data_IF_630648323256
#
_entry.id   IF_630648323256
#
_cell.length_a   1.000
_cell.length_b   1.000
_cell.length_c   1.000
_cell.angle_alpha   90.00
_cell.angle_beta   90.00
_cell.angle_gamma   90.00
#
_symmetry.space_group_name_H-M   'P 1'
#
loop_
_entity.id
_entity.type
_entity.pdbx_description
1 polymer ?
#
# COMPACT_ATOMS: atom_id res chain seq x y z
N UNK A 1 -20.11 15.50 -1.01
CA UNK A 1 -18.87 16.34 -0.86
C UNK A 1 -18.35 15.99 0.46
N UNK A 2 -17.46 14.52 0.85
CA UNK A 2 -16.90 14.20 2.07
C UNK A 2 -15.89 15.11 2.90
N UNK A 3 -16.84 15.44 4.19
CA UNK A 3 -15.77 15.99 4.98
C UNK A 3 -14.94 15.14 5.71
N UNK A 4 -13.66 15.51 5.69
CA UNK A 4 -12.73 14.99 5.96
C UNK A 4 -11.91 15.02 7.09
N UNK A 5 -12.12 16.49 7.85
CA UNK A 5 -12.02 16.92 8.97
C UNK A 5 -12.34 16.34 10.03
N UNK A 6 -13.52 15.28 9.99
CA UNK A 6 -14.34 14.80 11.36
C UNK A 6 -13.92 12.72 11.47
N UNK A 7 -12.95 12.71 10.43
CA UNK A 7 -12.39 11.41 10.59
C UNK A 7 -11.04 11.11 11.08
N UNK A 8 -10.52 11.60 11.90
CA UNK A 8 -8.90 11.62 12.65
C UNK A 8 -8.21 10.62 12.49
N UNK A 9 -8.19 10.21 13.95
CA UNK A 9 -7.08 9.11 14.81
C UNK A 9 -7.90 7.60 14.71
N UNK A 10 -8.83 8.46 15.42
CA UNK A 10 -10.25 7.22 15.70
C UNK A 10 -10.55 6.28 14.19
N UNK A 11 -10.38 6.95 12.98
CA UNK A 11 -10.79 6.23 11.88
C UNK A 11 -9.87 5.87 11.36
N UNK A 12 -8.68 5.95 11.46
CA UNK A 12 -7.40 5.32 11.42
C UNK A 12 -7.49 3.96 11.96
N UNK A 13 -7.34 3.97 13.45
CA UNK A 13 -7.41 2.96 14.41
C UNK A 13 -8.82 1.65 13.91
N UNK A 14 -9.65 2.54 13.44
CA UNK A 14 -10.66 1.39 13.17
C UNK A 14 -10.72 0.77 11.87
N UNK A 15 -9.56 1.36 10.61
CA UNK A 15 -9.31 0.81 9.40
C UNK A 15 -7.89 0.07 9.51
N UNK A 16 -7.15 0.51 10.53
CA UNK A 16 -5.80 -0.30 11.20
C UNK A 16 -6.46 -1.61 11.80
N UNK A 17 -7.44 -1.50 13.24
CA UNK A 17 -8.06 -2.97 13.33
C UNK A 17 -8.67 -3.82 12.57
N UNK A 18 -8.91 -3.21 11.55
CA UNK A 18 -10.13 -3.96 10.47
C UNK A 18 -8.88 -4.78 9.79
N UNK A 19 -7.49 -4.13 8.93
CA UNK A 19 -7.02 -4.69 8.46
C UNK A 19 -6.30 -5.77 9.15
N UNK A 20 -5.80 -5.43 10.59
CA UNK A 20 -5.36 -6.09 11.79
C UNK A 20 -6.38 -7.99 11.51
N UNK A 21 -7.52 -7.62 11.61
CA UNK A 21 -8.49 -8.79 12.09
C UNK A 21 -8.38 -9.31 10.42
N UNK A 22 -8.49 -9.27 9.80
CA UNK A 22 -8.67 -9.34 8.32
C UNK A 22 -7.34 -10.43 7.69
N UNK A 23 -6.13 -9.94 8.22
CA UNK A 23 -4.65 -10.29 8.68
C UNK A 23 -4.70 -11.79 9.72
N UNK A 24 -5.35 -11.56 11.39
CA UNK A 24 -4.75 -12.52 12.18
C UNK A 24 -6.04 -13.80 11.92
N UNK A 25 -7.28 -13.77 10.85
CA UNK A 25 -7.91 -15.14 10.34
C UNK A 25 -6.95 -15.74 9.95
N UNK A 26 -5.91 -15.66 8.99
CA UNK A 26 -5.42 -16.02 7.66
C UNK A 26 -4.30 -16.73 9.11
N UNK A 27 -3.88 -16.99 10.55
CA UNK A 27 -2.56 -17.39 11.10
C UNK A 27 -3.48 -18.72 11.57
N UNK A 28 -3.29 -19.64 11.47
CA UNK A 28 -3.52 -21.12 11.35
C UNK A 28 -2.99 -21.81 13.03
N UNK A 29 -2.83 -22.64 13.70
CA UNK A 29 -2.40 -22.88 14.82
C UNK A 29 -1.13 -23.74 14.21
N UNK A 30 0.33 -23.01 15.27
CA UNK A 30 1.72 -23.21 14.94
C UNK A 30 1.90 -22.19 14.08
N UNK A 31 1.17 -21.26 13.54
CA UNK A 31 2.21 -20.24 12.80
C UNK A 31 2.49 -19.14 13.72
N UNK A 32 3.64 -18.62 13.64
CA UNK A 32 3.85 -17.29 14.62
C UNK A 32 3.38 -15.98 14.20
N UNK A 33 3.19 -15.19 13.68
CA UNK A 33 2.87 -14.45 12.61
C UNK A 33 3.00 -14.35 11.26
N UNK A 34 2.31 -13.42 10.93
CA UNK A 34 1.71 -12.95 9.19
C UNK A 34 2.65 -11.56 8.87
N UNK A 35 3.35 -11.30 7.96
CA UNK A 35 3.39 -10.47 7.68
C UNK A 35 3.28 -9.73 6.45
N UNK A 36 2.20 -8.44 6.10
CA UNK A 36 1.85 -8.04 4.97
C UNK A 36 2.43 -6.87 4.73
N UNK A 37 3.38 -7.49 3.33
CA UNK A 37 3.67 -5.57 2.92
C UNK A 37 2.85 -5.28 1.61
N UNK A 38 2.64 -4.19 1.90
CA UNK A 38 1.91 -3.57 0.20
C UNK A 38 2.76 -1.98 -0.07
N UNK A 39 2.48 -2.03 -1.37
CA UNK A 39 2.39 -0.80 -2.16
C UNK A 39 1.23 -0.20 -3.04
N UNK A 40 1.14 1.16 -2.73
CA UNK A 40 -0.24 1.43 -3.02
C UNK A 40 -0.24 2.95 -4.00
N UNK A 41 -0.87 2.67 -4.82
CA UNK A 41 -1.70 3.90 -5.52
C UNK A 41 -3.16 3.59 -5.43
N UNK A 42 -3.24 5.20 -6.44
CA UNK A 42 -4.81 4.88 -6.34
C UNK A 42 -5.10 3.69 -7.62
N UNK A 43 -6.31 2.95 -7.82
CA UNK A 43 -6.55 1.84 -8.25
C UNK A 43 -5.10 1.00 -8.77
N UNK A 44 -3.69 0.93 -8.44
CA UNK A 44 -3.19 0.07 -8.68
C UNK A 44 -2.34 -0.16 -7.23
N UNK A 45 -2.12 -1.68 -6.82
CA UNK A 45 -1.62 -2.30 -5.79
C UNK A 45 -0.93 -3.10 -6.03
N UNK A 46 0.71 -3.44 -5.16
CA UNK A 46 1.03 -5.06 -5.42
C UNK A 46 1.40 -5.02 -4.05
N UNK A 47 1.20 -6.37 -3.69
CA UNK A 47 0.59 -7.32 -1.91
C UNK A 47 1.87 -8.25 -2.15
N UNK A 48 2.38 -8.65 -1.32
CA UNK A 48 3.25 -9.90 -0.42
C UNK A 48 2.82 -10.29 0.65
N UNK A 49 2.17 -10.93 0.92
CA UNK A 49 1.94 -12.11 2.22
C UNK A 49 2.41 -13.13 2.63
N UNK A 50 3.20 -13.27 3.67
CA UNK A 50 4.21 -13.94 4.38
C UNK A 50 3.33 -14.73 5.50
N UNK A 51 3.39 -15.47 5.98
CA UNK A 51 2.87 -16.19 7.05
C UNK A 51 3.68 -16.76 7.42
N UNK A 52 4.57 -16.98 8.92
CA UNK A 52 5.66 -17.20 9.09
C UNK A 52 5.56 -18.70 10.33
N UNK A 53 5.59 -19.60 9.83
CA UNK A 53 5.73 -20.90 10.62
C UNK A 53 6.81 -21.82 10.39
N UNK A 54 7.29 -23.01 11.46
CA UNK A 54 8.72 -23.61 10.91
C UNK A 54 7.96 -24.66 10.05
N UNK A 55 6.90 -25.17 9.85
CA UNK A 55 6.83 -25.92 8.36
C UNK A 55 7.06 -24.78 6.93
N UNK A 56 7.25 -23.58 7.19
CA UNK A 56 7.29 -23.09 5.76
C UNK A 56 8.22 -23.64 5.14
N UNK A 57 8.38 -23.50 3.61
CA UNK A 57 9.02 -24.11 2.58
C UNK A 57 9.98 -22.59 1.84
N UNK A 58 9.66 -21.30 2.34
CA UNK A 58 10.68 -20.40 2.27
C UNK A 58 10.87 -19.89 3.21
N UNK A 59 12.19 -18.97 3.31
CA UNK A 59 13.33 -18.64 4.04
C UNK A 59 13.38 -17.15 4.06
N UNK A 60 12.75 -16.52 5.08
CA UNK A 60 13.56 -14.74 5.20
C UNK A 60 13.85 -15.02 6.55
N UNK A 61 15.39 -13.96 6.41
CA UNK A 61 16.08 -13.54 7.69
C UNK A 61 16.05 -14.50 8.67
N UNK A 62 16.55 -15.96 8.27
CA UNK A 62 16.41 -17.29 9.03
C UNK A 62 15.31 -17.75 9.55
N UNK A 63 14.46 -17.37 9.18
CA UNK A 63 12.65 -17.53 9.82
C UNK A 63 11.79 -18.51 8.47
N UNK A 64 11.45 -19.07 9.00
CA UNK A 64 10.72 -20.25 7.82
C UNK A 64 9.01 -19.64 7.50
N UNK A 65 9.02 -19.17 6.41
CA UNK A 65 7.39 -18.80 6.23
C UNK A 65 6.86 -19.10 4.44
N UNK A 66 5.39 -19.54 4.90
CA UNK A 66 4.91 -19.56 3.65
C UNK A 66 4.23 -18.48 2.93
N UNK A 67 4.40 -18.54 1.56
CA UNK A 67 3.74 -17.13 0.93
C UNK A 67 2.46 -17.26 0.32
N UNK A 68 1.78 -16.45 0.70
CA UNK A 68 -0.20 -17.09 0.09
C UNK A 68 -0.33 -16.23 -0.76
N UNK A 69 -1.67 -16.17 -1.25
CA UNK A 69 -2.20 -14.97 -1.91
C UNK A 69 -2.67 -14.17 -0.95
N UNK A 70 -2.62 -12.75 -1.30
CA UNK A 70 -3.44 -11.61 -0.09
C UNK A 70 -4.73 -11.91 -0.86
N UNK A 71 -5.60 -12.28 0.56
CA UNK A 71 -7.16 -12.17 0.19
C UNK A 71 -7.38 -10.58 -0.33
N UNK A 72 -8.67 -10.54 -0.82
CA UNK A 72 -9.23 -9.39 -1.30
C UNK A 72 -9.62 -8.67 -0.09
N UNK A 73 -10.18 -9.10 0.97
CA UNK A 73 -10.75 -8.62 1.86
C UNK A 73 -9.60 -7.98 2.59
N UNK A 74 -8.00 -8.21 3.11
CA UNK A 74 -7.10 -7.95 3.51
C UNK A 74 -6.77 -6.25 2.52
N UNK A 75 -6.29 -6.49 1.40
CA UNK A 75 -6.21 -5.54 0.06
C UNK A 75 -7.21 -4.38 0.15
N UNK A 76 -8.52 -4.74 0.23
CA UNK A 76 -9.73 -3.52 0.54
C UNK A 76 -9.30 -3.13 1.85
N UNK A 77 -9.16 -3.42 3.14
CA UNK A 77 -9.06 -2.95 4.41
C UNK A 77 -7.60 -2.33 4.40
N UNK A 78 -6.70 -2.69 3.34
CA UNK A 78 -5.33 -1.92 3.41
C UNK A 78 -5.85 -0.22 2.55
N UNK A 79 -6.57 -1.08 1.43
CA UNK A 79 -7.12 0.59 1.02
C UNK A 79 -7.46 1.73 1.66
N UNK A 80 -8.65 1.04 2.80
CA UNK A 80 -9.46 2.21 3.58
C UNK A 80 -8.94 2.59 4.72
N UNK A 81 -6.96 1.77 5.10
CA UNK A 81 -6.51 2.47 5.87
C UNK A 81 -5.66 3.55 5.27
N UNK A 82 -4.81 3.40 3.97
CA UNK A 82 -4.27 4.28 3.26
C UNK A 82 -5.60 5.68 3.05
N UNK A 83 -6.54 5.42 2.74
CA UNK A 83 -7.82 6.80 2.70
C UNK A 83 -7.64 7.19 3.70
N UNK A 84 -8.13 6.49 5.34
CA UNK A 84 -8.18 7.05 6.67
C UNK A 84 -6.65 7.64 6.99
N UNK A 85 -5.76 7.41 6.32
CA UNK A 85 -4.58 8.11 6.66
C UNK A 85 -3.84 9.03 5.80
N UNK A 86 -5.08 9.60 5.41
CA UNK A 86 -4.96 11.10 3.66
C UNK A 86 -4.77 11.71 5.11
N UNK A 87 -3.70 13.21 4.66
CA UNK A 87 -4.03 14.64 5.54
C UNK A 87 -3.61 15.61 4.15
N UNK A 88 -4.39 16.84 4.40
CA UNK A 88 -4.27 17.74 3.47
C UNK A 88 -3.27 17.74 2.97
N UNK A 89 -2.77 18.31 1.72
CA UNK A 89 -1.40 18.94 1.52
C UNK A 89 -0.03 17.93 1.67
N UNK A 90 -0.67 16.71 2.49
CA UNK A 90 0.54 16.10 2.32
C UNK A 90 0.70 14.73 1.86
N UNK A 91 -0.40 14.16 1.38
CA UNK A 91 -0.72 13.09 0.74
C UNK A 91 -1.46 11.57 2.00
N UNK A 92 -0.94 10.38 1.76
CA UNK A 92 -1.17 9.48 2.76
C UNK A 92 0.31 9.00 2.42
N UNK A 93 0.61 7.46 3.08
CA UNK A 93 1.67 6.16 2.79
C UNK A 93 1.91 5.76 1.48
N UNK A 94 2.83 5.40 0.68
CA UNK A 94 2.91 5.04 -0.64
C UNK A 94 3.33 3.15 -0.34
N UNK A 95 3.92 2.57 0.73
CA UNK A 95 3.83 1.59 1.78
C UNK A 95 3.70 1.36 3.06
N UNK A 96 3.10 0.24 3.07
CA UNK A 96 3.20 -0.20 4.71
C UNK A 96 3.57 -1.52 4.65
N UNK A 97 3.93 -2.06 5.73
CA UNK A 97 4.65 -3.11 6.35
C UNK A 97 3.89 -3.34 7.52
N UNK A 98 2.59 -4.22 7.53
CA UNK A 98 1.71 -4.56 8.58
C UNK A 98 2.30 -5.97 9.17
N UNK A 99 2.13 -6.19 10.42
CA UNK A 99 2.72 -7.58 11.11
C UNK A 99 1.49 -7.79 11.94
N UNK A 100 1.28 -9.16 12.22
CA UNK A 100 0.27 -9.51 12.99
C UNK A 100 0.61 -11.20 13.66
N UNK A 101 0.59 -10.95 14.44
CA UNK A 101 1.16 -12.11 15.54
C UNK A 101 0.25 -12.93 16.26
N UNK A 102 0.13 -14.33 16.33
CA UNK A 102 -0.74 -15.26 16.88
C UNK A 102 -1.14 -14.81 18.05
N UNK A 103 -0.48 -14.02 18.80
CA UNK A 103 -1.04 -13.62 20.19
C UNK A 103 -1.53 -12.09 19.83
N UNK A 104 -2.09 -11.90 18.81
CA UNK A 104 -3.04 -10.54 18.60
C UNK A 104 -2.35 -9.66 18.57
N UNK A 105 -1.11 -9.32 18.53
CA UNK A 105 -0.50 -7.84 18.69
C UNK A 105 -1.00 -7.65 17.04
N UNK A 106 -1.26 -6.14 17.16
CA UNK A 106 -0.44 -5.45 15.67
C UNK A 106 0.01 -4.90 15.44
N UNK A 107 1.18 -4.33 14.56
CA UNK A 107 1.85 -3.13 13.99
C UNK A 107 1.66 -2.68 12.68
N UNK A 108 2.21 -1.39 12.20
CA UNK A 108 2.30 -0.99 11.08
C UNK A 108 3.12 0.16 10.75
N UNK A 109 4.27 -0.29 9.84
CA UNK A 109 5.25 0.68 9.51
C UNK A 109 5.06 1.23 8.37
N UNK A 110 4.90 2.66 7.83
CA UNK A 110 4.17 3.16 6.89
C UNK A 110 5.23 4.00 6.29
N UNK A 111 5.67 4.13 4.78
CA UNK A 111 6.64 4.80 4.04
C UNK A 111 5.39 5.99 3.28
N UNK A 112 6.53 7.05 3.69
CA UNK A 112 5.92 8.20 2.97
C UNK A 112 6.46 8.95 1.82
N UNK A 113 8.09 8.83 1.86
CA UNK A 113 8.71 9.34 1.38
C UNK A 113 9.84 9.38 0.45
N UNK A 114 10.04 7.28 0.56
CA UNK A 114 10.95 6.61 -0.13
C UNK A 114 10.01 5.83 -1.48
N UNK A 115 10.69 6.50 -2.35
CA UNK A 115 10.14 5.42 -3.77
C UNK A 115 9.81 3.72 -3.42
N UNK A 116 8.94 3.44 -3.40
CA UNK A 116 8.85 1.70 -2.80
C UNK A 116 9.40 0.99 -3.85
N UNK A 117 10.43 -0.22 -3.76
CA UNK A 117 10.80 -0.85 -4.26
C UNK A 117 9.60 -1.70 -4.55
N UNK A 118 9.92 -2.47 -6.00
CA UNK A 118 8.69 -3.22 -6.67
C UNK A 118 9.24 -4.57 -6.23
N UNK A 119 8.05 -5.82 -6.25
CA UNK A 119 8.46 -6.87 -5.33
C UNK A 119 9.04 -7.93 -6.57
N UNK A 120 9.72 -8.97 -6.10
CA UNK A 120 10.59 -9.44 -7.65
C UNK A 120 9.30 -10.35 -7.61
N UNK A 121 9.02 -10.02 -9.86
CA UNK A 121 8.31 -10.42 -10.37
C UNK A 121 6.92 -9.18 -10.69
N UNK A 122 7.31 -7.71 -9.78
CA UNK A 122 6.21 -7.21 -10.24
C UNK A 122 6.45 -6.24 -11.25
N UNK A 123 5.47 -5.98 -12.18
CA UNK A 123 5.00 -5.04 -13.26
C UNK A 123 5.61 -3.53 -12.83
N UNK A 124 6.50 -3.34 -13.21
CA UNK A 124 7.14 -1.89 -13.66
C UNK A 124 5.45 -1.01 -13.22
N UNK A 125 5.42 -0.09 -12.35
CA UNK A 125 4.49 0.77 -12.20
C UNK A 125 4.14 1.78 -13.78
N UNK A 126 3.03 1.85 -14.03
CA UNK A 126 3.18 2.99 -15.06
C UNK A 126 3.07 4.38 -14.76
N UNK A 127 4.16 5.28 -14.66
CA UNK A 127 4.16 6.66 -14.66
C UNK A 127 2.66 7.12 -14.54
N UNK A 128 1.50 7.10 -15.31
CA UNK A 128 0.63 7.94 -14.79
C UNK A 128 -0.59 7.76 -14.09
N UNK A 129 -0.19 6.57 -13.43
CA UNK A 129 -1.03 6.23 -12.11
C UNK A 129 -0.35 6.86 -10.86
N UNK A 130 1.00 7.79 -10.68
CA UNK A 130 1.08 8.79 -10.05
C UNK A 130 0.41 9.71 -10.48
N UNK A 131 0.00 10.34 -11.18
CA UNK A 131 -0.80 11.44 -11.49
C UNK A 131 -1.96 10.96 -11.12
N UNK A 132 -2.80 10.03 -11.19
CA UNK A 132 -4.06 9.49 -10.85
C UNK A 132 -4.09 9.47 -9.09
N UNK A 133 -3.23 9.05 -8.99
CA UNK A 133 -2.51 8.66 -6.73
C UNK A 133 -2.46 10.34 -6.21
N UNK A 134 -1.87 11.08 -6.99
CA UNK A 134 -1.80 12.86 -6.91
C UNK A 134 -3.25 13.86 -7.03
N UNK A 135 -3.98 13.36 -7.59
CA UNK A 135 -5.44 13.70 -8.10
C UNK A 135 -6.35 13.34 -6.78
N UNK A 136 -5.87 11.75 -6.58
CA UNK A 136 -6.60 11.20 -5.13
C UNK A 136 -6.33 11.68 -4.09
N UNK A 137 -5.19 11.63 -3.89
CA UNK A 137 -4.31 11.84 -2.41
C UNK A 137 -3.35 13.46 -2.84
N UNK A 138 -3.86 14.54 -3.04
CA UNK A 138 -3.31 15.41 -2.98
C UNK A 138 -2.16 16.40 -1.85
N UNK A 139 -0.67 15.74 -2.62
CA UNK A 139 0.52 16.93 -1.66
C UNK A 139 0.56 17.85 -2.46
N UNK A 140 1.16 18.58 -1.54
CA UNK A 140 1.75 20.02 -1.84
C UNK A 140 3.22 19.57 -2.08
N UNK A 141 3.84 20.92 -3.35
CA UNK A 141 5.13 20.50 -3.19
C UNK A 141 6.42 20.36 -2.48
N UNK A 142 5.86 20.57 -1.22
CA UNK A 142 6.90 20.73 -0.44
C UNK A 142 6.62 19.00 0.34
N UNK A 143 5.93 18.27 0.68
CA UNK A 143 5.77 17.06 0.51
C UNK A 143 5.84 16.41 -0.36
N UNK A 144 6.46 16.56 -1.72
CA UNK A 144 6.95 15.75 -2.93
C UNK A 144 8.21 15.88 -2.95
N UNK A 145 8.81 14.20 -2.52
CA UNK A 145 9.90 13.86 -3.14
C UNK A 145 10.57 14.01 -4.13
N UNK A 146 11.93 13.79 -4.70
CA UNK A 146 12.34 14.39 -5.82
C UNK A 146 11.75 13.35 -6.54
N UNK A 147 11.59 12.16 -6.15
CA UNK A 147 11.43 11.36 -7.31
C UNK A 147 9.68 11.04 -7.37
N UNK A 148 9.19 11.76 -6.26
CA UNK A 148 7.54 11.49 -7.16
C UNK A 148 7.33 12.69 -8.32
N UNK A 149 7.88 13.82 -7.72
CA UNK A 149 7.70 14.95 -8.82
C UNK A 149 8.82 14.40 -10.05
N UNK A 150 9.94 13.80 -9.99
CA UNK A 150 9.81 13.14 -11.32
C UNK A 150 9.14 12.14 -12.14
N UNK A 151 8.23 11.19 -11.17
CA UNK A 151 7.01 9.99 -11.66
C UNK A 151 6.39 10.87 -12.24
N UNK A 152 5.94 12.35 -12.01
CA UNK A 152 4.45 12.96 -12.30
C UNK A 152 4.83 13.54 -13.46
N UNK A 153 5.77 14.18 -13.90
CA UNK A 153 6.55 14.72 -14.85
C UNK A 153 6.33 13.79 -15.86
N UNK A 154 7.16 12.23 -15.89
CA UNK A 154 7.04 11.41 -16.37
C UNK A 154 5.62 10.71 -16.91
N UNK A 155 4.63 11.24 -15.87
CA UNK A 155 3.39 10.38 -16.18
C UNK A 155 2.79 11.85 -16.92
N UNK A 156 2.48 12.63 -16.58
CA UNK A 156 1.99 13.97 -17.67
C UNK A 156 2.15 13.71 -19.07
N UNK A 157 3.83 13.60 -19.13
CA UNK A 157 4.43 13.50 -20.45
C UNK A 157 3.40 12.13 -21.70
N UNK A 158 3.09 10.91 -20.70
CA UNK A 158 3.14 9.75 -21.14
C UNK A 158 0.93 9.62 -21.32
N UNK A 159 0.57 10.61 -20.18
CA UNK A 159 -1.02 10.72 -20.66
C UNK A 159 -0.80 11.82 -21.91
N UNK A 160 -0.32 12.66 -22.54
CA UNK A 160 -0.32 13.73 -23.73
C UNK A 160 0.02 13.30 -24.45
N UNK A 161 0.82 12.08 -24.52
CA UNK A 161 1.42 11.33 -26.15
C UNK A 161 0.35 10.29 -25.52
N UNK A 162 -0.24 9.81 -25.03
CA UNK A 162 -1.36 9.31 -25.48
C UNK A 162 -2.72 9.69 -25.47
N UNK A 163 -2.92 10.91 -25.33
CA UNK A 163 -3.92 11.63 -25.60
C UNK A 163 -3.75 12.34 -27.42
N UNK A 164 -2.55 12.55 -27.62
CA UNK A 164 -2.50 13.40 -29.14
C UNK A 164 -2.13 11.62 -30.11
N UNK A 165 -2.02 10.74 -29.66
CA UNK A 165 -2.20 9.24 -30.75
C UNK A 165 -3.95 9.00 -30.81
N UNK A 166 -4.88 9.61 -29.91
CA UNK A 166 -6.13 9.00 -30.40
C UNK A 166 -7.05 9.95 -30.92
N UNK A 167 -6.44 11.86 -31.11
CA UNK A 167 -7.04 12.61 -31.71
C UNK A 167 -6.43 12.32 -33.28
N UNK A 168 -5.54 11.42 -33.60
CA UNK A 168 -5.10 11.68 -35.32
C UNK A 168 -5.69 10.20 -35.87
N UNK A 169 -5.86 9.26 -35.03
CA UNK A 169 -6.90 8.20 -35.52
C UNK A 169 -8.75 8.47 -36.03
#
# INVERSE_FOLDING_TARGET
MFDQASLGLPSEQASFNALGQALYVLIQPGDTRIEYEVNLLHGVGFARTRVFTPAGQKEHKGERYESITTPFAVLKSAQDLRAACYREGNGTWFSAKIVVTAQGSASAEYNYDTEPEGFPGDVVTDPAAYVEDQEFFPRNLSAQPEWLRQRLAEGQASIEASGNKRERR
#
